data_IF_723819326530
#
_entry.id   IF_723819326530
#
_cell.length_a   1.000
_cell.length_b   1.000
_cell.length_c   1.000
_cell.angle_alpha   90.00
_cell.angle_beta   90.00
_cell.angle_gamma   90.00
#
_symmetry.space_group_name_H-M   'P 1'
#
loop_
_entity.id
_entity.type
_entity.pdbx_description
1 polymer ?
#
# COMPACT_ATOMS: atom_id res chain seq x y z
N UNK A 1 3.31 -4.52 6.14
CA UNK A 1 2.09 -2.89 6.47
C UNK A 1 1.19 -3.29 7.62
N UNK A 2 1.32 -4.94 7.85
CA UNK A 2 0.22 -5.34 9.04
C UNK A 2 -1.49 -4.80 9.01
N UNK A 3 -1.47 -4.67 7.41
CA UNK A 3 -3.12 -4.08 6.97
C UNK A 3 -3.94 -5.33 6.72
N UNK A 4 -3.72 -7.03 6.97
CA UNK A 4 -4.71 -7.56 6.20
C UNK A 4 -5.76 -7.61 6.97
N UNK A 5 -5.93 -7.69 8.17
CA UNK A 5 -7.43 -7.68 9.14
C UNK A 5 -8.01 -6.26 8.93
N UNK A 6 -7.17 -5.18 9.27
CA UNK A 6 -7.98 -4.20 9.00
C UNK A 6 -8.38 -3.88 7.51
N UNK A 7 -8.16 -4.21 6.32
CA UNK A 7 -8.51 -4.54 5.08
C UNK A 7 -10.14 -5.33 4.98
N UNK A 8 -9.53 -6.16 5.59
CA UNK A 8 -11.07 -7.13 5.80
C UNK A 8 -12.53 -6.36 6.75
N UNK A 9 -11.90 -5.38 7.59
CA UNK A 9 -12.60 -4.76 8.37
C UNK A 9 -13.42 -2.97 7.46
N UNK A 10 -12.40 -2.52 6.86
CA UNK A 10 -12.49 -1.76 5.94
C UNK A 10 -14.02 -2.15 4.92
N UNK A 11 -13.37 -3.71 4.30
CA UNK A 11 -14.23 -4.14 3.04
C UNK A 11 -15.63 -4.03 3.74
N UNK A 12 -15.68 -4.79 4.75
CA UNK A 12 -16.84 -5.04 5.70
C UNK A 12 -17.83 -3.52 5.97
N UNK A 13 -17.32 -2.75 6.22
CA UNK A 13 -17.70 -1.67 6.75
C UNK A 13 -18.20 -0.35 5.19
N UNK A 14 -17.60 -0.18 4.46
CA UNK A 14 -17.43 -0.18 3.18
C UNK A 14 -18.98 -0.65 2.49
N UNK A 15 -18.94 -2.11 2.84
CA UNK A 15 -19.89 -3.25 1.76
C UNK A 15 -20.97 -3.29 2.13
N UNK A 16 -21.08 -2.84 3.98
CA UNK A 16 -22.50 -2.31 4.43
C UNK A 16 -23.11 -0.85 4.89
N UNK A 17 -21.99 -0.37 4.10
CA UNK A 17 -22.24 1.08 3.88
C UNK A 17 -23.60 1.53 2.71
N UNK A 18 -22.54 0.89 1.55
CA UNK A 18 -22.96 0.31 -0.06
C UNK A 18 -24.49 -0.20 0.62
N UNK A 19 -24.35 -1.46 0.91
CA UNK A 19 -25.82 -1.65 0.84
C UNK A 19 -27.06 -1.37 1.19
N UNK A 20 -26.47 -0.24 2.25
CA UNK A 20 -27.57 0.97 3.12
C UNK A 20 -27.84 1.92 2.44
N UNK A 21 -27.05 2.74 1.28
CA UNK A 21 -27.19 3.56 0.77
C UNK A 21 -27.84 3.40 -1.14
N UNK A 22 -28.40 2.03 -1.40
CA UNK A 22 -28.79 1.98 -2.95
C UNK A 22 -29.97 0.61 -2.39
N UNK A 23 -30.95 0.97 -3.26
CA UNK A 23 -31.98 -0.14 -3.21
C UNK A 23 -31.76 -1.17 -4.01
N UNK A 24 -30.39 -1.18 -5.12
CA UNK A 24 -30.37 -2.89 -5.38
C UNK A 24 -29.07 -3.11 -5.71
N UNK A 25 -28.78 -4.25 -5.69
CA UNK A 25 -27.70 -5.42 -4.78
C UNK A 25 -26.53 -4.52 -6.11
N UNK A 26 -26.94 -4.50 -7.72
CA UNK A 26 -26.29 -3.79 -8.67
C UNK A 26 -25.15 -2.75 -8.15
N UNK A 27 -26.13 -1.46 -8.02
CA UNK A 27 -25.22 -0.51 -7.79
C UNK A 27 -24.91 -0.46 -6.34
N UNK A 28 -25.16 -1.27 -5.32
CA UNK A 28 -24.51 -1.32 -4.04
C UNK A 28 -22.85 -1.95 -4.43
N UNK A 29 -22.61 -2.96 -5.12
CA UNK A 29 -21.51 -3.85 -5.67
C UNK A 29 -21.00 -2.67 -6.25
N UNK A 30 -21.33 -1.97 -7.47
CA UNK A 30 -20.14 -1.01 -7.75
C UNK A 30 -19.87 0.03 -6.71
N UNK A 31 -20.47 0.48 -5.76
CA UNK A 31 -20.09 1.72 -5.31
C UNK A 31 -19.41 0.69 -4.28
N UNK A 32 -19.75 -0.43 -3.73
CA UNK A 32 -18.42 -0.99 -2.50
C UNK A 32 -17.29 -0.93 -3.33
N UNK A 33 -16.89 -1.63 -5.31
CA UNK A 33 -15.69 -2.02 -5.76
C UNK A 33 -15.27 -0.50 -5.98
N UNK A 34 -16.15 0.33 -6.04
CA UNK A 34 -14.95 2.08 -6.96
C UNK A 34 -14.21 1.98 -5.78
N UNK A 35 -14.85 2.38 -4.24
CA UNK A 35 -14.20 2.76 -3.12
C UNK A 35 -12.70 1.57 -2.35
N UNK A 36 -13.12 0.31 -2.90
CA UNK A 36 -12.31 -0.83 -1.99
C UNK A 36 -10.83 -1.00 -2.81
N UNK A 37 -11.15 -1.06 -3.99
CA UNK A 37 -10.49 -1.63 -5.11
C UNK A 37 -8.98 -0.38 -5.41
N UNK A 38 -9.09 0.83 -5.22
CA UNK A 38 -8.25 1.56 -4.89
C UNK A 38 -7.16 1.81 -4.22
N UNK A 39 -7.70 1.71 -3.03
CA UNK A 39 -6.97 1.27 -1.75
C UNK A 39 -6.73 0.09 -1.74
N UNK A 40 -6.91 -0.89 -1.70
CA UNK A 40 -6.46 -2.12 -1.89
C UNK A 40 -5.76 -2.25 -2.16
N UNK A 41 -5.75 -1.94 -3.79
CA UNK A 41 -4.33 -2.23 -4.38
C UNK A 41 -3.05 -1.59 -3.85
N UNK A 42 -3.63 -0.40 -3.62
CA UNK A 42 -2.66 0.53 -3.19
C UNK A 42 -1.76 -0.27 -2.21
N UNK A 43 -2.41 -0.30 -1.02
CA UNK A 43 -1.94 -1.36 0.05
C UNK A 43 -0.95 -2.30 0.02
N UNK A 44 -1.67 -2.87 -1.31
CA UNK A 44 -0.74 -4.24 -1.44
C UNK A 44 -0.05 -3.42 -2.56
N UNK A 45 0.33 -3.22 -3.60
CA UNK A 45 1.86 -2.32 -4.64
C UNK A 45 2.54 -1.92 -3.05
N UNK A 46 1.88 -1.31 -1.56
CA UNK A 46 3.32 -0.57 -1.10
C UNK A 46 4.01 -1.95 -0.22
N UNK A 47 3.04 -2.81 -0.03
CA UNK A 47 3.58 -3.99 0.94
C UNK A 47 4.82 -4.14 0.56
N UNK A 48 4.81 -4.46 -1.15
CA UNK A 48 5.81 -4.55 -1.88
C UNK A 48 6.62 -4.11 -2.15
N UNK A 49 7.06 -2.80 -2.28
CA UNK A 49 7.83 -1.79 -2.11
C UNK A 49 8.63 -1.88 -0.69
N UNK A 50 7.75 -1.81 0.37
CA UNK A 50 8.14 -2.40 1.88
C UNK A 50 8.74 -3.44 2.08
N UNK A 51 8.80 -4.02 1.01
CA UNK A 51 9.54 -5.28 1.82
C UNK A 51 11.04 -5.35 0.66
N UNK A 52 10.80 -4.96 -0.21
CA UNK A 52 12.21 -4.55 -0.93
C UNK A 52 12.97 -3.37 -0.33
N UNK A 53 12.67 -2.34 0.42
CA UNK A 53 13.55 -2.29 1.63
C UNK A 53 14.34 -2.89 2.84
N UNK A 54 12.96 -3.78 2.95
CA UNK A 54 13.14 -4.25 4.00
C UNK A 54 14.12 -5.06 4.32
N UNK A 55 13.88 -5.66 3.29
CA UNK A 55 14.83 -7.39 2.87
C UNK A 55 16.47 -7.09 2.07
N UNK A 56 16.89 -5.96 1.97
CA UNK A 56 18.10 -5.23 1.36
C UNK A 56 18.88 -5.97 2.44
N UNK A 57 20.19 -6.38 1.02
CA UNK A 57 21.13 -7.11 1.77
C UNK A 57 22.24 -5.91 2.51
N UNK A 58 23.42 -6.46 2.65
CA UNK A 58 24.04 -5.46 3.79
C UNK A 58 25.09 -4.71 2.70
N UNK A 59 25.29 -3.75 2.79
CA UNK A 59 25.74 -2.53 1.68
C UNK A 59 25.75 -0.77 1.71
N UNK A 60 25.81 -0.30 0.74
CA UNK A 60 25.62 1.40 0.58
C UNK A 60 23.70 1.46 0.64
N UNK A 61 23.74 0.57 0.12
CA UNK A 61 22.03 0.81 -0.09
C UNK A 61 21.27 0.91 1.42
N UNK A 62 21.91 -0.60 2.24
CA UNK A 62 21.03 -0.46 3.49
C UNK A 62 21.51 0.72 4.19
N UNK A 63 22.65 1.19 4.14
CA UNK A 63 22.77 2.34 5.07
C UNK A 63 22.09 3.62 4.71
N UNK A 64 21.52 3.86 3.21
CA UNK A 64 21.12 4.63 2.68
C UNK A 64 19.73 4.88 3.47
N UNK A 65 19.29 3.27 3.06
CA UNK A 65 17.89 3.29 3.77
C UNK A 65 17.58 3.19 5.45
N UNK A 66 18.19 2.98 6.28
CA UNK A 66 18.61 3.23 7.68
C UNK A 66 18.34 4.91 7.89
N UNK A 67 19.72 5.84 7.01
CA UNK A 67 19.36 7.34 7.26
C UNK A 67 17.58 7.84 6.96
N UNK A 68 17.48 6.99 6.02
CA UNK A 68 16.30 7.55 5.57
C UNK A 68 15.53 7.46 6.23
N UNK A 69 15.44 6.19 7.00
CA UNK A 69 14.40 5.91 7.99
C UNK A 69 14.51 6.53 9.38
N UNK A 70 15.26 6.79 9.60
CA UNK A 70 15.70 8.55 10.79
C UNK A 70 14.86 9.65 10.14
N UNK A 71 14.13 10.16 9.21
CA UNK A 71 12.94 11.18 9.16
C UNK A 71 11.85 10.92 9.03
N UNK A 72 11.21 11.38 9.32
CA UNK A 72 9.57 11.74 8.68
C UNK A 72 9.62 12.43 7.97
N UNK A 73 9.23 12.43 6.59
CA UNK A 73 9.58 12.60 5.41
C UNK A 73 8.86 12.00 4.33
N UNK A 74 8.78 11.79 3.27
CA UNK A 74 8.18 11.62 1.81
C UNK A 74 9.01 10.44 1.50
N UNK A 75 10.49 11.13 1.55
CA UNK A 75 11.47 10.09 1.13
C UNK A 75 11.52 8.32 1.91
N UNK A 76 10.95 8.53 3.33
CA UNK A 76 10.95 7.21 4.10
C UNK A 76 10.57 6.32 3.59
N UNK A 77 11.66 5.04 3.26
CA UNK A 77 11.09 3.89 2.91
C UNK A 77 9.85 3.36 3.79
N UNK A 78 9.51 3.60 5.29
CA UNK A 78 8.50 3.28 6.17
C UNK A 78 7.65 3.95 5.54
N UNK A 79 6.60 2.97 5.33
CA UNK A 79 5.27 3.98 5.17
C UNK A 79 4.33 4.59 5.90
N UNK A 80 4.58 4.46 7.17
CA UNK A 80 4.24 5.69 8.42
C UNK A 80 5.59 6.29 8.78
N UNK A 81 6.72 6.57 8.18
CA UNK A 81 7.80 7.76 8.00
C UNK A 81 7.28 8.86 7.25
N UNK A 82 6.16 9.31 7.32
CA UNK A 82 5.59 10.89 6.69
C UNK A 82 3.98 10.75 7.34
N UNK A 83 3.96 12.15 7.73
CA UNK A 83 3.01 12.46 8.11
C UNK A 83 1.82 12.11 7.17
N UNK A 84 1.92 12.35 5.68
CA UNK A 84 0.69 12.68 4.67
C UNK A 84 0.69 11.15 4.66
N UNK A 85 1.14 9.97 4.77
CA UNK A 85 1.23 8.53 4.00
C UNK A 85 0.27 8.24 5.33
N UNK A 86 1.24 8.28 6.64
CA UNK A 86 0.04 7.94 8.27
C UNK A 86 -1.12 8.37 7.85
N UNK A 87 -1.39 9.73 7.77
CA UNK A 87 -3.03 10.13 8.14
C UNK A 87 -3.63 9.60 6.69
N UNK A 88 -3.37 9.20 5.76
CA UNK A 88 -4.27 8.76 5.03
C UNK A 88 -4.43 7.22 4.90
N UNK A 89 -3.64 6.44 5.91
CA UNK A 89 -4.10 5.48 6.15
C UNK A 89 -4.54 4.80 7.47
N UNK A 90 -4.15 5.76 8.57
CA UNK A 90 -5.23 5.50 10.09
C UNK A 90 -6.51 6.79 10.17
N UNK A 91 -6.36 7.78 9.04
CA UNK A 91 -7.38 8.76 9.30
C UNK A 91 -8.89 7.86 8.56
N UNK A 92 -8.61 7.47 8.37
CA UNK A 92 -9.70 6.46 6.56
C UNK A 92 -11.25 6.05 7.78
N UNK A 93 -12.05 6.77 7.13
CA UNK A 93 -13.27 6.00 7.44
C UNK A 93 -14.06 5.72 6.31
N UNK A 94 -13.56 4.14 6.41
CA UNK A 94 -14.54 3.02 5.30
C UNK A 94 -16.04 3.08 5.62
N UNK A 95 -16.93 3.95 6.03
CA UNK A 95 -18.18 3.78 6.46
C UNK A 95 -18.97 4.50 5.68
N UNK A 96 -17.84 5.68 5.35
CA UNK A 96 -18.47 6.97 4.47
C UNK A 96 -18.01 6.20 2.99
N UNK A 97 -19.30 6.50 2.51
CA UNK A 97 -19.61 6.97 0.99
C UNK A 97 -19.08 8.50 0.38
N UNK A 98 -17.98 8.97 0.43
CA UNK A 98 -17.42 10.06 0.08
C UNK A 98 -17.86 10.42 -1.71
N UNK A 99 -18.42 11.41 -2.06
CA UNK A 99 -18.62 11.23 -3.50
C UNK A 99 -17.49 11.16 -4.46
N UNK A 100 -16.55 12.17 -3.91
CA UNK A 100 -15.18 11.97 -4.64
C UNK A 100 -13.77 10.49 -4.36
N UNK A 101 -13.13 10.08 -5.20
CA UNK A 101 -12.05 9.29 -5.06
C UNK A 101 -10.86 9.76 -3.68
N UNK A 102 -10.60 9.19 -2.55
CA UNK A 102 -9.60 9.59 -1.71
C UNK A 102 -8.83 10.18 -2.66
N UNK A 103 -8.13 10.96 -2.09
CA UNK A 103 -6.24 11.66 -2.79
C UNK A 103 -5.34 10.40 -2.63
N UNK A 104 -4.72 9.57 -3.09
CA UNK A 104 -3.80 8.48 -3.10
C UNK A 104 -2.79 8.90 -2.92
N UNK A 105 -1.82 9.09 -2.05
CA UNK A 105 -0.61 9.54 -1.72
C UNK A 105 0.47 8.77 -2.44
N UNK A 106 1.91 9.38 -3.42
CA UNK A 106 2.76 8.45 -4.08
C UNK A 106 3.14 7.65 -3.34
N UNK A 107 3.53 6.28 -4.03
CA UNK A 107 4.45 5.31 -3.62
C UNK A 107 5.79 5.72 -3.04
N UNK A 108 6.30 5.41 -1.64
CA UNK A 108 7.77 5.84 -1.83
C UNK A 108 8.32 5.14 -3.11
N UNK A 109 10.32 5.99 -3.20
CA UNK A 109 10.62 5.30 -4.46
C UNK A 109 10.79 3.82 -3.97
N UNK A 110 11.51 3.18 -5.07
CA UNK A 110 12.29 1.74 -4.77
C UNK A 110 13.48 1.63 -4.49
N UNK A 111 14.18 1.13 -4.07
CA UNK A 111 15.66 0.89 -3.95
C UNK A 111 16.15 0.78 -5.07
N UNK A 112 17.43 1.04 -5.71
CA UNK A 112 18.51 0.47 -6.76
C UNK A 112 18.12 -0.66 -7.13
N UNK A 113 17.90 -1.02 -8.57
CA UNK A 113 17.32 -2.63 -8.89
C UNK A 113 18.80 -3.24 -8.42
N UNK A 114 20.16 -3.27 -8.75
CA UNK A 114 21.23 -4.00 -8.24
C UNK A 114 21.00 -4.64 -6.79
N UNK A 115 20.43 -3.53 -5.90
CA UNK A 115 20.13 -3.88 -4.47
C UNK A 115 18.92 -4.75 -3.64
N UNK A 116 18.12 -4.89 -5.24
CA UNK A 116 16.81 -5.93 -5.29
C UNK A 116 17.18 -6.99 -4.97
N UNK A 117 16.70 -8.01 -4.23
CA UNK A 117 17.17 -9.18 -3.71
C UNK A 117 15.89 -10.69 -4.28
N UNK A 118 14.88 -9.29 -5.44
CA UNK A 118 13.62 -10.07 -5.83
C UNK A 118 14.00 -10.05 -7.53
N UNK A 119 14.50 -9.15 -7.68
CA UNK A 119 14.97 -8.73 -9.37
C UNK A 119 16.42 -9.89 -9.53
N UNK A 120 17.27 -10.01 -8.54
CA UNK A 120 18.59 -10.88 -8.99
C UNK A 120 17.83 -12.38 -8.94
N UNK A 121 16.93 -12.51 -8.43
CA UNK A 121 16.60 -13.79 -8.27
C UNK A 121 15.59 -14.22 -9.03
N UNK A 122 15.01 -13.23 -10.25
CA UNK A 122 14.61 -13.71 -11.12
C UNK A 122 16.05 -13.94 -12.66
N UNK A 123 16.88 -13.23 -12.07
CA UNK A 123 17.76 -13.94 -13.58
C UNK A 123 18.78 -15.30 -13.14
N UNK A 124 18.71 -15.80 -11.84
CA UNK A 124 19.28 -16.79 -11.59
C UNK A 124 18.10 -17.93 -12.19
N UNK A 125 17.16 -17.90 -12.25
CA UNK A 125 16.06 -18.90 -12.78
C UNK A 125 15.44 -19.24 -14.20
N UNK A 126 17.05 -18.40 -15.18
CA UNK A 126 16.81 -19.16 -16.32
C UNK A 126 18.31 -19.97 -16.90
N UNK A 127 18.27 -20.77 -15.99
CA UNK A 127 20.01 -21.31 -16.42
C UNK A 127 18.83 -22.96 -16.29
N UNK A 128 18.96 -23.20 -17.62
CA UNK A 128 18.75 -24.71 -18.11
C UNK A 128 17.61 -25.51 -18.57
N UNK A 129 17.20 -25.04 -19.69
CA UNK A 129 16.66 -26.20 -20.76
C UNK A 129 17.65 -27.53 -20.40
#
# INVERSE_FOLDING_TARGET
>A
MAQGAAQSTEDAATLAAALRSHDDLHHAWEAYEARRKPRAAYIARNTRVLQEWLHLEDGPAREARDEMMGHDNESSPVFWGSAARKDWLFSHDASRLAQTPEAIPPLPPRPPKEASVYDRKRHSGRGNL
#
